data_IF_984731165970
#
_entry.id   IF_984731165970
#
_cell.length_a   1.000
_cell.length_b   1.000
_cell.length_c   1.000
_cell.angle_alpha   90.00
_cell.angle_beta   90.00
_cell.angle_gamma   90.00
#
_symmetry.space_group_name_H-M   'P 1'
#
loop_
_entity.id
_entity.type
_entity.pdbx_description
1 polymer ?
#
# COMPACT_ATOMS: atom_id res chain seq x y z
N UNK A 1 -20.77 20.34 8.36
CA UNK A 1 -19.59 20.46 7.67
C UNK A 1 -19.63 18.79 8.27
N UNK A 2 -18.73 18.10 7.26
CA UNK A 2 -18.92 17.05 7.37
C UNK A 2 -17.69 16.87 8.52
N UNK A 3 -17.85 15.42 9.03
CA UNK A 3 -17.07 15.21 10.06
C UNK A 3 -15.40 14.81 9.97
N UNK A 4 -14.24 15.36 10.46
CA UNK A 4 -13.55 15.07 10.05
C UNK A 4 -12.78 13.68 10.00
N UNK A 5 -12.05 13.20 8.78
CA UNK A 5 -11.80 11.53 8.23
C UNK A 5 -10.25 11.61 8.03
N UNK A 6 -9.68 11.43 9.16
CA UNK A 6 -8.07 11.01 8.94
C UNK A 6 -7.78 10.01 8.52
N UNK A 7 -6.46 10.37 7.13
CA UNK A 7 -5.99 9.35 6.69
C UNK A 7 -4.45 9.62 6.52
N UNK A 8 -3.45 8.26 7.01
CA UNK A 8 -2.53 8.30 7.57
C UNK A 8 -1.86 7.42 6.28
N UNK A 9 -0.88 8.21 5.62
CA UNK A 9 0.13 7.45 4.94
C UNK A 9 1.27 7.04 5.89
N UNK A 10 2.07 5.48 6.07
CA UNK A 10 3.19 5.67 6.01
C UNK A 10 4.00 6.26 5.27
N UNK A 11 5.24 6.37 5.09
CA UNK A 11 6.60 6.52 5.03
C UNK A 11 7.30 5.97 5.22
N UNK A 12 8.81 5.26 4.07
CA UNK A 12 9.91 4.88 4.58
C UNK A 12 10.53 4.54 3.37
N UNK A 13 11.87 4.91 3.72
CA UNK A 13 13.00 4.42 2.90
C UNK A 13 13.09 3.66 1.76
N UNK A 14 12.75 4.47 0.32
CA UNK A 14 12.91 3.11 -0.78
C UNK A 14 11.25 2.30 -0.76
N UNK A 15 10.30 3.70 -0.29
CA UNK A 15 8.86 2.98 -1.05
C UNK A 15 8.72 3.09 -2.66
N UNK A 16 7.93 2.28 -2.89
CA UNK A 16 7.27 2.91 -4.00
C UNK A 16 6.53 4.37 -4.19
N UNK A 17 6.98 5.21 -5.07
CA UNK A 17 6.01 6.80 -4.81
C UNK A 17 5.01 6.76 -4.63
N UNK A 18 4.71 6.06 -6.59
CA UNK A 18 3.47 5.57 -6.94
C UNK A 18 1.82 5.23 -5.81
N UNK A 19 2.78 4.55 -5.08
CA UNK A 19 1.46 3.45 -4.07
C UNK A 19 1.35 4.32 -2.96
N UNK A 20 1.61 5.54 -2.76
CA UNK A 20 1.68 6.41 -2.00
C UNK A 20 0.80 7.45 -2.83
N UNK A 21 1.73 8.34 -3.60
CA UNK A 21 1.13 10.00 -4.21
C UNK A 21 -0.77 9.46 -5.16
N UNK A 22 -0.73 7.86 -5.41
CA UNK A 22 -1.18 7.64 -6.30
C UNK A 22 -2.73 7.65 -5.15
N UNK A 23 -2.65 7.01 -4.56
CA UNK A 23 -4.06 7.09 -3.53
C UNK A 23 -4.04 8.38 -2.90
N UNK A 24 -2.95 8.67 -2.51
CA UNK A 24 -3.30 10.32 -1.58
C UNK A 24 -3.82 11.65 -2.79
N UNK A 25 -3.79 11.24 -3.40
CA UNK A 25 -4.31 12.37 -4.49
C UNK A 25 -5.82 12.52 -5.01
N UNK A 26 -6.18 10.58 -4.96
CA UNK A 26 -7.10 10.38 -4.25
C UNK A 26 -8.10 11.03 -3.24
N UNK A 27 -7.72 10.44 -2.47
CA UNK A 27 -7.91 10.44 -0.90
C UNK A 27 -8.50 11.92 -0.19
N UNK A 28 -7.43 12.38 -0.71
CA UNK A 28 -7.19 13.80 -0.59
C UNK A 28 -8.54 14.61 -0.73
N UNK A 29 -9.19 14.18 -1.54
CA UNK A 29 -10.50 15.11 -2.04
C UNK A 29 -12.18 14.55 -1.67
N UNK A 30 -11.81 13.38 -0.53
CA UNK A 30 -12.50 13.09 -0.05
C UNK A 30 -13.37 13.88 0.72
N UNK A 31 -14.63 14.69 0.84
CA UNK A 31 -14.92 15.61 1.70
C UNK A 31 -14.88 14.88 3.03
N UNK A 32 -14.39 16.11 4.01
CA UNK A 32 -13.93 15.76 5.34
C UNK A 32 -12.27 15.06 5.79
N UNK A 33 -11.46 14.76 4.40
CA UNK A 33 -10.36 14.12 4.40
C UNK A 33 -9.51 15.25 4.97
N UNK A 34 -8.46 14.72 6.07
CA UNK A 34 -7.31 15.47 6.61
C UNK A 34 -6.09 14.55 6.23
N UNK A 35 -5.04 14.65 5.34
CA UNK A 35 -3.91 13.58 4.87
C UNK A 35 -2.90 13.90 5.67
N UNK A 36 -2.20 13.06 6.23
CA UNK A 36 -1.09 13.15 7.15
C UNK A 36 0.25 11.94 6.65
N UNK A 37 0.93 12.27 5.98
CA UNK A 37 2.53 11.31 6.27
C UNK A 37 3.45 11.32 6.89
N UNK A 38 3.07 10.07 7.39
CA UNK A 38 3.72 9.65 8.88
C UNK A 38 4.95 8.95 8.53
N UNK A 39 5.86 8.96 9.41
CA UNK A 39 7.42 8.27 9.03
C UNK A 39 8.38 8.31 10.48
N UNK A 40 9.31 7.58 10.86
CA UNK A 40 10.02 7.29 11.82
C UNK A 40 10.79 8.98 12.13
N UNK A 41 11.34 10.19 11.29
CA UNK A 41 11.60 11.22 11.79
C UNK A 41 10.88 12.05 10.62
N UNK A 42 11.31 13.15 10.95
CA UNK A 42 10.75 14.49 10.06
C UNK A 42 11.46 14.93 8.68
N UNK A 43 12.55 14.05 8.40
CA UNK A 43 13.65 14.03 7.26
C UNK A 43 13.11 13.74 6.28
N UNK A 44 13.35 14.36 5.19
CA UNK A 44 13.18 13.83 3.85
C UNK A 44 13.17 12.40 3.61
N UNK A 45 12.41 12.25 2.77
CA UNK A 45 12.04 10.34 2.60
C UNK A 45 12.50 10.02 0.94
N UNK A 46 13.59 9.38 0.76
CA UNK A 46 14.21 9.00 -0.56
C UNK A 46 12.80 7.61 -0.98
N UNK A 47 12.06 8.09 -2.24
CA UNK A 47 11.55 6.97 -2.79
C UNK A 47 12.73 5.87 -3.62
N UNK A 48 12.05 4.91 -3.87
CA UNK A 48 12.56 3.40 -4.82
C UNK A 48 13.47 4.43 -6.23
N UNK A 49 12.98 5.48 -6.92
CA UNK A 49 13.09 6.24 -7.88
C UNK A 49 13.56 7.66 -7.45
N UNK A 50 14.01 7.66 -6.13
CA UNK A 50 15.03 9.03 -5.75
C UNK A 50 14.16 10.54 -5.69
N UNK A 51 12.59 10.47 -5.47
CA UNK A 51 11.96 11.81 -5.34
C UNK A 51 12.09 11.38 -3.79
N UNK A 52 12.19 12.77 -3.04
CA UNK A 52 11.97 12.57 -1.98
C UNK A 52 10.92 13.13 -1.02
N UNK A 53 10.05 12.77 -0.33
CA UNK A 53 8.68 12.89 0.23
C UNK A 53 8.88 13.24 1.64
N UNK A 54 8.59 14.87 1.79
CA UNK A 54 8.60 15.20 3.16
C UNK A 54 7.52 14.77 4.27
N UNK A 55 7.81 14.14 5.48
CA UNK A 55 6.81 13.47 6.54
C UNK A 55 5.79 14.92 6.74
N UNK A 56 4.76 14.71 7.30
CA UNK A 56 4.44 15.94 8.13
C UNK A 56 3.69 15.89 9.68
N UNK A 57 4.03 14.26 10.15
CA UNK A 57 4.33 13.79 11.18
C UNK A 57 4.98 13.00 11.74
N UNK A 58 5.28 12.28 12.81
CA UNK A 58 6.24 11.19 12.99
C UNK A 58 5.32 10.05 13.48
N UNK A 59 5.78 8.88 13.78
CA UNK A 59 5.12 7.58 14.32
C UNK A 59 4.82 7.97 15.64
N UNK A 60 5.66 8.51 16.40
CA UNK A 60 5.24 9.24 17.94
C UNK A 60 4.32 9.71 17.90
N UNK A 61 4.22 10.82 17.29
CA UNK A 61 3.28 12.07 17.39
C UNK A 61 1.73 11.78 16.62
N UNK A 62 1.56 10.95 15.64
CA UNK A 62 0.36 10.43 15.10
C UNK A 62 -0.24 9.44 15.63
N UNK A 63 -1.82 10.94 16.13
CA UNK A 63 -2.90 10.06 16.20
C UNK A 63 -3.68 9.13 15.60
N UNK A 64 -4.77 8.44 16.20
CA UNK A 64 -5.30 7.52 15.87
C UNK A 64 -6.11 8.01 14.19
N UNK A 65 -6.34 7.28 13.25
CA UNK A 65 -6.39 7.47 12.02
C UNK A 65 -7.86 6.68 11.64
N UNK A 66 -8.19 7.33 10.88
CA UNK A 66 -9.73 6.48 10.40
C UNK A 66 -9.27 5.44 8.87
N UNK A 67 -8.22 6.13 8.70
CA UNK A 67 -7.86 5.20 7.48
C UNK A 67 -6.31 5.22 7.10
N UNK A 68 -5.38 4.00 7.37
CA UNK A 68 -3.95 3.74 7.25
C UNK A 68 -3.90 3.39 5.98
N UNK A 69 -3.00 4.16 5.00
CA UNK A 69 -2.61 3.49 3.60
C UNK A 69 -1.11 3.22 4.01
N UNK A 70 -0.60 2.03 3.82
CA UNK A 70 0.44 1.28 3.64
C UNK A 70 1.20 1.24 2.55
N UNK A 71 2.37 1.86 1.71
CA UNK A 71 2.45 1.56 0.22
C UNK A 71 3.58 0.49 0.07
N UNK A 72 3.86 0.31 -0.40
CA UNK A 72 4.72 -0.97 -1.14
C UNK A 72 6.31 -0.56 -1.58
N UNK A 73 6.68 -1.01 -2.23
CA UNK A 73 8.31 -0.94 -2.93
C UNK A 73 9.16 -2.01 -2.02
N UNK A 74 10.07 -1.60 -2.38
CA UNK A 74 11.32 -2.41 -1.65
C UNK A 74 12.14 -2.11 -0.30
N UNK A 75 11.79 -1.08 0.00
CA UNK A 75 11.70 -0.22 1.26
C UNK A 75 10.38 -1.28 2.37
N UNK A 76 9.56 -1.80 1.85
CA UNK A 76 8.40 -2.47 2.44
C UNK A 76 9.06 -3.92 3.21
N UNK A 77 10.57 -4.75 2.74
CA UNK A 77 10.81 -5.77 2.82
C UNK A 77 11.55 -5.57 4.56
N UNK A 78 12.16 -4.60 4.23
CA UNK A 78 12.87 -3.93 5.61
C UNK A 78 11.95 -3.25 6.82
N UNK A 79 10.69 -2.42 6.44
CA UNK A 79 9.73 -1.93 7.32
C UNK A 79 9.15 -2.41 7.87
N UNK A 80 8.67 -4.34 6.91
CA UNK A 80 8.19 -5.35 7.82
C UNK A 80 9.20 -5.58 9.33
N UNK A 81 10.24 -5.66 9.31
CA UNK A 81 11.07 -5.95 10.28
C UNK A 81 11.46 -4.69 11.13
N UNK A 82 10.82 -3.77 11.10
CA UNK A 82 10.93 -2.30 11.83
C UNK A 82 10.49 -2.74 13.69
N UNK A 83 10.57 -2.81 14.09
CA UNK A 83 9.69 -2.90 15.40
C UNK A 83 9.05 -1.49 15.65
N UNK A 84 9.38 -0.82 15.51
CA UNK A 84 8.90 0.64 15.73
C UNK A 84 7.44 0.97 14.70
N UNK A 85 7.90 0.23 13.12
CA UNK A 85 6.77 0.58 12.04
C UNK A 85 5.79 -0.28 12.21
N UNK A 86 5.97 -1.73 12.76
CA UNK A 86 5.25 -2.80 13.14
C UNK A 86 4.12 -2.72 14.32
N UNK A 87 5.07 -1.84 15.54
CA UNK A 87 3.95 -1.28 16.47
C UNK A 87 3.04 -0.24 16.71
N UNK A 88 3.74 1.03 15.06
CA UNK A 88 2.60 2.00 15.32
C UNK A 88 1.44 1.17 14.15
N UNK A 89 1.01 0.66 13.08
CA UNK A 89 0.79 -0.65 12.22
C UNK A 89 -0.16 -1.19 13.34
N UNK A 90 0.37 -1.48 14.13
CA UNK A 90 -1.12 -2.38 15.14
C UNK A 90 -1.41 -1.41 16.02
N UNK A 91 -1.22 -0.38 16.16
CA UNK A 91 -1.74 0.74 17.18
C UNK A 91 -3.01 0.92 16.44
N UNK A 92 -2.44 1.45 15.02
CA UNK A 92 -3.72 2.27 14.24
C UNK A 92 -4.58 1.12 13.69
N UNK A 93 -4.68 -0.20 13.92
CA UNK A 93 -5.78 -1.01 13.97
C UNK A 93 -6.52 -1.39 14.87
N UNK A 94 -6.25 -0.50 16.20
CA UNK A 94 -7.43 -0.71 17.14
C UNK A 94 -8.30 -0.09 16.64
N UNK A 95 -8.36 1.78 15.81
CA UNK A 95 -9.29 2.53 16.44
C UNK A 95 -9.33 2.76 14.72
N UNK A 96 -8.63 2.53 13.97
CA UNK A 96 -8.59 2.55 12.16
C UNK A 96 -10.26 1.81 11.33
N UNK A 97 -10.78 2.64 10.77
CA UNK A 97 -11.87 1.83 10.22
C UNK A 97 -11.47 1.19 8.93
N UNK A 98 -10.56 1.33 8.40
CA UNK A 98 -9.56 0.81 7.21
C UNK A 98 -8.11 0.75 7.12
N UNK A 99 -7.51 -0.82 7.74
CA UNK A 99 -6.26 -0.76 7.50
C UNK A 99 -5.99 -1.32 6.04
N UNK A 100 -5.61 -0.63 5.49
CA UNK A 100 -5.32 -0.74 3.70
C UNK A 100 -3.83 -0.45 3.56
N UNK A 101 -3.29 -1.54 2.63
CA UNK A 101 -2.18 -1.34 1.36
C UNK A 101 -1.97 -1.57 0.37
N UNK A 102 -0.94 -0.81 -0.20
CA UNK A 102 -0.77 -1.04 -1.81
C UNK A 102 0.33 -2.16 -2.12
N UNK A 103 0.31 -2.80 -3.23
CA UNK A 103 1.63 -3.56 -3.69
C UNK A 103 2.48 -4.10 -2.49
N UNK A 104 3.62 -4.40 -2.30
CA UNK A 104 4.73 -4.96 -1.29
C UNK A 104 4.09 -4.22 0.18
N UNK A 105 3.21 -3.35 0.63
CA UNK A 105 3.13 -3.07 1.77
C UNK A 105 2.07 -4.28 2.26
N UNK A 106 1.36 -4.84 1.50
CA UNK A 106 0.49 -5.80 2.30
C UNK A 106 1.76 -6.64 3.78
N UNK A 107 3.27 -6.80 3.26
CA UNK A 107 3.98 -7.39 4.08
C UNK A 107 3.85 -6.87 5.44
N UNK A 108 4.11 -5.61 5.52
CA UNK A 108 3.70 -4.57 6.97
C UNK A 108 2.88 -4.82 7.52
N UNK A 109 1.54 -5.01 7.03
CA UNK A 109 0.20 -5.53 7.76
C UNK A 109 0.08 -6.74 8.23
N UNK A 110 0.90 -7.52 7.45
CA UNK A 110 1.13 -9.09 7.70
C UNK A 110 1.92 -9.60 9.08
N UNK A 111 2.98 -8.22 9.41
CA UNK A 111 4.33 -8.30 10.38
C UNK A 111 3.70 -8.16 11.26
N UNK A 112 2.49 -7.07 11.49
CA UNK A 112 1.47 -6.26 11.83
C UNK A 112 0.74 -7.89 12.75
N UNK A 113 0.50 -8.45 11.62
CA UNK A 113 -0.33 -9.53 12.47
C UNK A 113 -1.90 -9.41 11.72
N UNK A 114 -2.12 -8.45 10.91
CA UNK A 114 -3.77 -8.32 10.47
C UNK A 114 -3.95 -9.55 8.85
N UNK A 115 -2.77 -10.40 8.88
CA UNK A 115 -3.14 -10.87 7.43
C UNK A 115 -3.40 -12.69 8.00
N UNK A 116 -3.48 -13.01 9.04
CA UNK A 116 -4.02 -13.94 9.47
C UNK A 116 -5.12 -14.45 9.14
N UNK A 117 -5.28 -15.53 8.32
CA UNK A 117 -6.30 -16.09 7.97
C UNK A 117 -7.37 -15.18 6.96
N UNK A 118 -6.56 -14.16 6.60
CA UNK A 118 -7.67 -12.99 5.49
C UNK A 118 -7.31 -13.83 4.20
N UNK A 119 -8.23 -12.93 3.27
CA UNK A 119 -7.74 -13.04 2.14
C UNK A 119 -6.82 -11.64 1.59
N UNK A 120 -5.91 -11.98 0.94
CA UNK A 120 -5.05 -10.65 1.04
C UNK A 120 -4.66 -10.64 -0.62
N UNK A 121 -4.10 -9.61 -1.39
CA UNK A 121 -3.74 -9.89 -2.44
C UNK A 121 -2.82 -8.67 -2.17
N UNK A 122 -1.01 -8.84 -3.10
CA UNK A 122 -0.06 -7.69 -3.13
C UNK A 122 0.50 -7.84 -4.61
N UNK A 123 2.15 -6.89 -4.85
CA UNK A 123 2.45 -7.35 -5.85
C UNK A 123 2.46 -8.68 -6.87
N UNK A 124 2.32 -9.19 -7.64
CA UNK A 124 2.43 -9.93 -8.43
C UNK A 124 3.33 -10.98 -8.57
N UNK A 125 4.68 -10.62 -8.32
CA UNK A 125 6.01 -10.74 -8.27
C UNK A 125 6.47 -11.67 -6.70
N UNK A 126 5.67 -11.27 -6.03
CA UNK A 126 5.63 -11.31 -4.52
C UNK A 126 5.04 -12.13 -3.86
N UNK A 127 3.62 -12.37 -4.55
CA UNK A 127 2.25 -13.10 -4.45
C UNK A 127 2.51 -14.36 -3.38
N UNK A 128 2.78 -15.12 -3.55
CA UNK A 128 3.52 -16.13 -2.29
C UNK A 128 4.06 -16.36 -0.93
N UNK A 129 4.47 -15.05 -0.82
CA UNK A 129 5.05 -14.94 0.07
C UNK A 129 3.92 -14.50 1.46
N UNK A 130 2.77 -13.87 0.71
CA UNK A 130 1.82 -13.52 1.85
C UNK A 130 1.39 -14.87 2.51
N UNK A 131 1.59 -16.61 2.26
CA UNK A 131 1.18 -17.17 2.80
C UNK A 131 1.94 -17.34 4.10
N UNK A 132 3.41 -17.06 4.28
CA UNK A 132 4.00 -16.60 5.47
C UNK A 132 3.16 -15.87 7.04
N UNK A 133 2.57 -15.36 6.39
CA UNK A 133 1.70 -14.59 7.70
C UNK A 133 0.44 -14.76 7.72
N UNK A 134 0.31 -16.36 7.11
CA UNK A 134 -0.98 -16.91 7.31
C UNK A 134 -2.11 -16.39 6.33
N UNK A 135 -2.49 -15.33 5.45
CA UNK A 135 -3.23 -15.10 4.74
C UNK A 135 -3.18 -15.75 3.94
N UNK A 136 -4.52 -15.94 2.95
CA UNK A 136 -5.01 -16.46 2.07
C UNK A 136 -4.91 -15.76 0.32
N UNK A 137 -3.66 -15.77 -0.36
CA UNK A 137 -3.69 -15.14 -1.59
C UNK A 137 -4.37 -15.27 -2.61
N UNK A 138 -4.93 -13.90 -2.76
CA UNK A 138 -5.57 -14.04 -4.50
C UNK A 138 -5.33 -13.35 -5.33
N UNK A 139 -5.92 -13.88 -6.62
CA UNK A 139 -5.82 -12.99 -7.60
C UNK A 139 -6.99 -12.11 -7.83
N UNK A 140 -7.04 -10.57 -7.58
CA UNK A 140 -7.13 -9.16 -7.28
C UNK A 140 -6.68 -8.22 -7.56
N UNK A 141 -7.33 -7.67 -7.86
CA UNK A 141 -6.74 -5.78 -8.12
C UNK A 141 -6.75 -5.40 -6.63
N UNK A 142 -8.26 -6.05 -6.15
CA UNK A 142 -8.51 -4.84 -4.92
C UNK A 142 -8.95 -6.45 -4.17
N UNK A 143 -8.26 -6.77 -2.81
CA UNK A 143 -8.76 -7.51 -2.12
C UNK A 143 -9.54 -7.52 -0.67
N UNK A 144 -10.68 -7.16 -0.47
CA UNK A 144 -11.12 -6.83 1.16
C UNK A 144 -11.93 -8.03 1.96
N UNK A 145 -10.88 -7.89 3.01
CA UNK A 145 -11.87 -9.42 4.15
C UNK A 145 -11.75 -8.17 5.43
N UNK A 146 -13.16 -7.64 5.73
CA UNK A 146 -13.96 -7.31 6.54
C UNK A 146 -13.17 -5.32 6.53
N UNK A 147 -12.41 -5.28 7.53
CA UNK A 147 -11.83 -3.81 7.80
C UNK A 147 -10.22 -3.84 7.11
N UNK A 148 -9.54 -5.38 6.90
CA UNK A 148 -8.17 -4.81 5.51
C UNK A 148 -8.57 -4.75 4.06
N UNK A 149 -8.21 -3.85 3.82
CA UNK A 149 -8.23 -4.24 2.18
C UNK A 149 -6.64 -4.21 1.61
N UNK A 150 -6.12 -5.07 0.72
CA UNK A 150 -4.66 -5.20 0.22
C UNK A 150 -4.94 -4.74 -1.78
N UNK A 151 -4.54 -4.21 -1.92
CA UNK A 151 -4.56 -3.78 -3.39
C UNK A 151 -3.31 -4.32 -4.15
N UNK A 152 -3.38 -4.68 -5.52
CA UNK A 152 -2.02 -5.25 -5.90
C UNK A 152 -0.86 -4.15 -6.17
N UNK A 153 -0.21 -4.32 -7.78
CA UNK A 153 1.04 -3.88 -7.80
C UNK A 153 0.61 -2.08 -8.25
N UNK A 154 1.26 -1.43 -7.35
CA UNK A 154 1.36 -0.15 -7.89
C UNK A 154 0.10 0.73 -8.50
N UNK A 155 -0.17 0.88 -9.47
CA UNK A 155 -1.48 1.30 -9.82
C UNK A 155 -2.87 1.11 -9.38
N UNK A 156 -3.06 0.34 -8.67
CA UNK A 156 -3.84 -0.52 -8.10
C UNK A 156 -4.37 0.59 -6.73
N UNK A 157 -3.17 1.34 -6.45
CA UNK A 157 -3.55 2.25 -5.40
C UNK A 157 -4.37 3.18 -5.64
N UNK A 158 -4.60 3.00 -6.57
CA UNK A 158 -5.38 4.23 -7.80
C UNK A 158 -7.08 4.17 -7.57
N UNK A 159 -6.85 3.11 -8.21
CA UNK A 159 -8.35 2.15 -7.91
C UNK A 159 -8.82 2.14 -6.53
N UNK A 160 -7.85 0.99 -5.54
CA UNK A 160 -8.30 1.17 -3.85
C UNK A 160 -8.48 2.73 -3.67
N UNK A 161 -8.16 3.66 -3.79
CA UNK A 161 -8.42 4.65 -3.35
C UNK A 161 -10.10 5.19 -4.02
N UNK A 162 -10.40 5.33 -5.10
CA UNK A 162 -11.12 5.23 -5.21
C UNK A 162 -12.87 4.04 -4.93
N UNK A 163 -12.36 3.12 -4.97
CA UNK A 163 -13.58 2.25 -3.96
C UNK A 163 -13.87 2.82 -2.51
N UNK A 164 -12.45 2.96 -1.78
CA UNK A 164 -12.50 4.12 -0.21
C UNK A 164 -13.31 5.03 -0.37
N UNK A 165 -12.88 5.85 -1.49
CA UNK A 165 -13.68 7.05 -1.45
C UNK A 165 -15.41 7.01 -1.62
N UNK A 166 -15.85 6.05 -2.15
CA UNK A 166 -16.79 5.73 -2.28
C UNK A 166 -17.58 4.87 -0.95
N UNK A 167 -16.77 3.60 -0.11
CA UNK A 167 -16.88 3.70 1.01
C UNK A 167 -17.31 4.69 2.09
N UNK A 168 -16.18 5.84 2.05
CA UNK A 168 -16.22 6.83 3.17
C UNK A 168 -17.17 8.04 2.64
N UNK A 169 -17.60 8.48 1.60
CA UNK A 169 -18.14 9.62 1.24
C UNK A 169 -19.24 9.56 0.00
N UNK A 170 -19.92 7.85 -0.53
CA UNK A 170 -20.66 7.71 -1.03
C UNK A 170 -19.97 7.67 -2.31
N UNK A 171 -21.13 6.97 -3.45
CA UNK A 171 -21.03 7.03 -4.89
C UNK A 171 -20.70 8.01 -5.56
N UNK A 172 -21.44 9.29 -5.57
CA UNK A 172 -21.68 10.06 -6.12
C UNK A 172 -20.01 11.18 -5.94
N UNK A 173 -19.46 10.94 -4.60
CA UNK A 173 -18.34 11.91 -4.60
C UNK A 173 -16.94 10.76 -5.39
N UNK A 174 -17.39 9.59 -4.89
CA UNK A 174 -16.20 9.06 -5.76
C UNK A 174 -16.00 9.11 -7.71
N UNK A 175 -17.08 9.19 -7.75
CA UNK A 175 -17.74 9.66 -9.27
C UNK A 175 -16.87 11.02 -9.71
N UNK A 176 -17.15 11.74 -8.52
CA UNK A 176 -17.10 13.53 -9.07
C UNK A 176 -15.90 13.06 -9.20
N UNK A 177 -15.10 12.83 -7.83
CA UNK A 177 -13.61 12.87 -7.67
C UNK A 177 -12.46 11.65 -9.32
N UNK A 178 -12.86 11.09 -9.21
CA UNK A 178 -12.53 10.19 -10.65
C UNK A 178 -12.39 11.37 -11.80
N UNK A 179 -13.62 12.10 -11.78
CA UNK A 179 -14.17 12.67 -13.01
C UNK A 179 -12.81 14.34 -12.88
N UNK A 180 -12.54 14.51 -11.36
CA UNK A 180 -11.48 15.56 -11.23
C UNK A 180 -10.20 15.33 -11.49
N UNK A 181 -9.99 14.29 -11.50
CA UNK A 181 -8.35 13.62 -11.78
C UNK A 181 -8.45 13.25 -13.22
N UNK A 182 -9.48 13.12 -14.08
CA UNK A 182 -9.64 12.73 -15.35
C UNK A 182 -8.92 10.92 -15.23
N UNK A 183 -9.24 10.43 -14.36
CA UNK A 183 -9.00 8.83 -14.70
C UNK A 183 -9.77 8.23 -14.87
N UNK A 184 -8.94 8.36 -16.40
CA UNK A 184 -9.58 7.22 -17.85
C UNK A 184 -8.38 6.77 -18.29
N UNK A 185 -8.13 5.53 -17.75
CA UNK A 185 -6.41 4.79 -18.30
C UNK A 185 -6.56 4.39 -19.20
N UNK A 186 -5.86 4.89 -20.51
CA UNK A 186 -5.53 4.10 -21.67
C UNK A 186 -4.28 3.64 -22.23
N UNK A 187 -4.07 2.58 -21.51
CA UNK A 187 -2.43 1.84 -21.52
C UNK A 187 -2.30 1.65 -22.61
N UNK A 188 -1.16 2.21 -23.48
CA UNK A 188 -0.83 1.77 -24.61
C UNK A 188 -0.54 0.22 -24.98
N UNK A 189 0.11 -0.18 -23.66
CA UNK A 189 0.28 -1.94 -24.11
C UNK A 189 -0.52 -2.91 -23.47
N UNK A 190 -0.69 -3.74 -23.31
CA UNK A 190 -1.83 -4.81 -22.90
C UNK A 190 -0.84 -6.31 -21.75
N UNK A 191 0.67 -5.17 -21.20
CA UNK A 191 1.37 -6.12 -20.25
C UNK A 191 0.95 -5.87 -18.36
N UNK A 192 0.56 -4.92 -18.23
CA UNK A 192 -0.11 -4.93 -16.90
C UNK A 192 -0.75 -5.66 -15.92
N UNK A 193 -0.82 -6.74 -16.59
CA UNK A 193 -1.25 -8.22 -15.28
C UNK A 193 -0.31 -9.16 -15.96
N UNK A 194 0.39 -10.06 -15.10
CA UNK A 194 1.33 -11.40 -15.25
C UNK A 194 0.29 -12.45 -15.98
N UNK A 195 -1.44 -12.53 -15.91
CA UNK A 195 -1.79 -13.69 -16.45
C UNK A 195 -2.33 -12.86 -17.70
N UNK A 196 -1.81 -11.83 -18.42
CA UNK A 196 -1.82 -11.20 -19.86
C UNK A 196 -0.81 -11.28 -20.53
N UNK A 197 0.67 -10.85 -19.99
CA UNK A 197 1.93 -11.09 -20.12
C UNK A 197 2.37 -11.98 -20.78
N UNK A 198 3.25 -11.47 -21.60
CA UNK A 198 4.18 -12.88 -22.42
C UNK A 198 5.00 -13.62 -21.55
N UNK A 199 5.27 -14.92 -21.57
CA UNK A 199 6.24 -15.50 -20.57
C UNK A 199 8.03 -14.56 -20.59
N UNK A 200 7.98 -14.45 -21.76
CA UNK A 200 9.49 -13.76 -22.07
C UNK A 200 9.79 -12.03 -21.44
N UNK A 201 8.66 -11.63 -21.46
CA UNK A 201 8.04 -10.39 -20.28
C UNK A 201 8.21 -10.48 -19.19
N UNK A 202 7.45 -11.68 -18.51
CA UNK A 202 7.65 -12.30 -17.14
C UNK A 202 8.66 -12.37 -16.73
N UNK A 203 9.28 -13.18 -17.67
CA UNK A 203 10.83 -13.77 -17.03
C UNK A 203 11.72 -12.64 -16.86
N UNK A 204 11.69 -11.71 -18.00
CA UNK A 204 12.88 -9.85 -17.80
C UNK A 204 12.17 -9.35 -16.99
N UNK A 205 11.04 -9.39 -16.28
CA UNK A 205 10.70 -8.68 -15.50
C UNK A 205 10.93 -9.06 -14.19
N UNK A 206 10.97 -10.33 -13.57
CA UNK A 206 11.22 -11.17 -12.66
C UNK A 206 12.90 -11.04 -12.20
N UNK A 207 13.45 -11.15 -13.43
CA UNK A 207 15.07 -11.15 -13.25
C UNK A 207 15.99 -9.88 -12.42
N UNK A 208 14.87 -8.71 -13.48
CA UNK A 208 15.28 -7.31 -13.22
C UNK A 208 15.03 -7.19 -11.63
N UNK A 209 13.91 -7.73 -10.85
CA UNK A 209 13.69 -7.07 -9.86
C UNK A 209 14.27 -8.14 -9.24
N UNK A 210 15.09 -9.63 -9.41
CA UNK A 210 15.65 -10.61 -8.59
C UNK A 210 17.11 -9.52 -8.51
N UNK A 211 17.60 -8.90 -9.42
CA UNK A 211 18.75 -8.03 -9.53
C UNK A 211 19.20 -6.99 -8.81
N UNK A 212 17.54 -5.97 -8.57
CA UNK A 212 17.54 -5.25 -7.79
C UNK A 212 17.42 -5.23 -6.39
N UNK A 213 16.57 -6.21 -5.96
CA UNK A 213 15.94 -6.30 -4.49
C UNK A 213 16.17 -7.88 -4.16
N UNK A 214 16.89 -8.69 -4.75
CA UNK A 214 16.78 -10.10 -4.00
C UNK A 214 17.34 -9.85 -2.64
N UNK A 215 18.10 -9.92 -2.50
CA UNK A 215 19.14 -9.76 -0.95
C UNK A 215 18.11 -9.05 0.24
N UNK A 216 17.15 -8.02 -0.27
CA UNK A 216 16.11 -7.73 0.78
C UNK A 216 14.81 -8.56 1.04
N UNK A 217 14.64 -9.21 0.02
CA UNK A 217 13.61 -10.67 -0.23
C UNK A 217 13.96 -11.64 0.71
N UNK A 218 15.40 -11.74 0.26
CA UNK A 218 16.06 -13.17 0.89
C UNK A 218 15.93 -12.59 3.09
N UNK A 219 16.64 -11.41 2.71
CA UNK A 219 16.37 -11.36 4.32
C UNK A 219 15.42 -11.28 5.28
N UNK A 220 14.57 -10.67 4.13
CA UNK A 220 12.64 -10.71 4.58
C UNK A 220 12.42 -12.25 4.71
N UNK A 221 12.25 -13.02 3.68
CA UNK A 221 11.71 -14.20 3.78
C UNK A 221 12.20 -15.18 5.13
N UNK A 222 13.46 -14.88 5.10
CA UNK A 222 14.19 -15.72 6.40
C UNK A 222 13.49 -15.50 7.55
N UNK A 223 13.54 -14.16 7.85
CA UNK A 223 12.53 -13.88 8.85
C UNK A 223 11.15 -14.32 9.18
N UNK A 224 10.14 -14.33 8.21
CA UNK A 224 9.01 -14.79 8.12
C UNK A 224 8.71 -16.09 8.14
N UNK A 225 9.35 -16.84 7.53
CA UNK A 225 9.59 -18.48 7.35
C UNK A 225 9.99 -19.04 8.45
N UNK A 226 10.29 -18.91 9.67
CA UNK A 226 10.74 -19.62 10.82
C UNK A 226 10.34 -19.86 11.58
#
# INVERSE_FOLDING_TARGET
MADEIRIAFLLFPHLTQLDLTGPAQVLSRVPGARVEYVAATLDPVPSDCGLALVPTVTIQDAGAADVLVVPGGDGAFDAMLDPDVVAFVRRQAEDATWMTSVCTGAFVLGAAGLLAGRRATTHWASKPMLEAFGAQPVDARIARDGAVVTAAGVSAGIDMALWLAAELAGRPAAEAIQLQIEYDPQPPFDHGSAERADAVVIARARAAAEESRGDRVTRAAAAVLR
#
